data_IF_510581347371
#
_entry.id   IF_510581347371
#
_cell.length_a   1.000
_cell.length_b   1.000
_cell.length_c   1.000
_cell.angle_alpha   90.00
_cell.angle_beta   90.00
_cell.angle_gamma   90.00
#
_symmetry.space_group_name_H-M   'P 1'
#
loop_
_entity.id
_entity.type
_entity.pdbx_description
1 polymer ?
#
# COMPACT_ATOMS: atom_id res chain seq x y z
N UNK A 1 -21.21 26.51 -3.51
CA UNK A 1 -21.41 27.10 -2.14
C UNK A 1 -19.71 26.66 -1.18
N UNK A 2 -18.98 26.63 -1.64
CA UNK A 2 -17.22 25.79 -0.88
C UNK A 2 -16.66 27.19 -0.54
N UNK A 3 -16.66 28.51 -1.17
CA UNK A 3 -16.12 29.59 -1.08
C UNK A 3 -15.49 30.52 0.33
N UNK A 4 -16.74 30.14 1.30
CA UNK A 4 -17.12 31.35 2.24
C UNK A 4 -16.39 31.01 3.24
N UNK A 5 -16.57 29.14 3.71
CA UNK A 5 -16.10 28.61 5.01
C UNK A 5 -14.74 28.89 5.39
N UNK A 6 -14.13 29.02 4.36
CA UNK A 6 -11.70 29.40 5.04
C UNK A 6 -11.63 30.47 5.48
N UNK A 7 -12.42 31.84 5.25
CA UNK A 7 -11.93 32.78 5.92
C UNK A 7 -12.32 32.69 7.74
N UNK A 8 -13.28 31.56 8.30
CA UNK A 8 -13.86 31.76 9.83
C UNK A 8 -12.48 30.84 10.47
N UNK A 9 -11.57 30.62 9.81
CA UNK A 9 -10.95 29.06 10.22
C UNK A 9 -11.26 27.78 10.31
N UNK A 10 -12.77 27.41 9.93
CA UNK A 10 -13.11 26.45 9.45
C UNK A 10 -12.73 25.73 8.86
N UNK A 11 -12.43 24.15 9.08
CA UNK A 11 -12.12 23.30 8.12
C UNK A 11 -13.59 23.15 7.53
N UNK A 12 -13.67 23.18 6.01
CA UNK A 12 -14.16 22.77 4.77
C UNK A 12 -14.25 21.73 3.97
N UNK A 13 -14.22 20.63 3.86
CA UNK A 13 -14.21 19.60 2.80
C UNK A 13 -14.10 19.86 1.93
N UNK A 14 -13.21 19.60 0.29
CA UNK A 14 -13.97 19.65 -1.09
C UNK A 14 -14.59 18.55 -1.21
N UNK A 15 -15.00 18.74 -2.22
CA UNK A 15 -16.51 17.89 -3.23
C UNK A 15 -15.64 16.30 -2.68
N UNK A 16 -14.56 15.87 -3.22
CA UNK A 16 -13.61 14.79 -3.36
C UNK A 16 -13.96 14.30 -1.55
N UNK A 17 -13.22 15.21 -0.93
CA UNK A 17 -13.34 14.73 0.55
C UNK A 17 -14.69 14.56 0.96
N UNK A 18 -15.60 14.92 0.81
CA UNK A 18 -17.31 14.85 1.34
C UNK A 18 -17.36 13.30 0.41
N UNK A 19 -17.43 13.13 -0.74
CA UNK A 19 -17.21 11.54 -1.36
C UNK A 19 -16.63 10.48 -0.52
N UNK A 20 -15.32 11.02 0.03
CA UNK A 20 -14.21 9.88 0.31
C UNK A 20 -15.06 9.64 2.05
N UNK A 21 -15.69 11.04 3.05
CA UNK A 21 -16.02 10.84 3.79
C UNK A 21 -17.21 10.20 4.08
N UNK A 22 -17.91 9.97 3.36
CA UNK A 22 -19.50 9.62 3.60
C UNK A 22 -19.58 7.90 3.02
N UNK A 23 -18.37 7.80 2.10
CA UNK A 23 -18.79 6.94 1.99
C UNK A 23 -18.37 5.17 3.18
N UNK A 24 -19.52 4.19 2.82
CA UNK A 24 -19.93 3.47 4.04
C UNK A 24 -19.03 1.87 3.87
N UNK A 25 -18.67 1.74 2.58
CA UNK A 25 -17.52 0.55 2.66
C UNK A 25 -17.01 0.13 3.52
N UNK A 26 -16.29 -1.22 3.45
CA UNK A 26 -15.15 -1.67 4.57
C UNK A 26 -14.02 -1.28 4.68
N UNK A 27 -13.55 -1.14 3.21
CA UNK A 27 -12.43 -1.08 2.59
C UNK A 27 -12.63 0.35 1.40
N UNK A 28 -12.05 1.57 1.91
CA UNK A 28 -11.78 2.56 1.23
C UNK A 28 -10.77 3.30 1.25
N UNK A 29 -9.95 3.18 -0.42
CA UNK A 29 -8.61 3.87 -0.70
C UNK A 29 -9.19 5.62 -1.19
N UNK A 30 -8.54 6.64 -0.57
CA UNK A 30 -8.20 8.38 -1.20
C UNK A 30 -6.56 8.31 -1.39
N UNK A 31 -6.97 8.05 -3.12
CA UNK A 31 -5.47 7.38 -4.02
C UNK A 31 -5.02 8.51 -4.80
N UNK A 32 -3.67 9.34 -5.33
CA UNK A 32 -3.92 9.95 -6.44
C UNK A 32 -2.50 10.82 -6.09
N UNK A 33 -2.85 11.68 -6.71
CA UNK A 33 -1.59 12.83 -6.70
C UNK A 33 -1.02 13.27 -5.60
N UNK A 34 0.20 14.24 -5.22
CA UNK A 34 0.45 14.63 -4.19
C UNK A 34 -0.15 15.62 -3.77
N UNK A 35 -0.31 16.07 -2.58
CA UNK A 35 -1.63 17.27 -1.92
C UNK A 35 -2.63 17.08 -2.39
N UNK A 36 -3.16 16.22 -2.62
CA UNK A 36 -5.10 15.60 -2.84
C UNK A 36 -5.41 15.87 -1.34
N UNK A 37 -5.01 16.30 -0.35
CA UNK A 37 -5.87 16.92 0.70
C UNK A 37 -5.75 15.47 1.39
N UNK A 38 -5.12 14.20 1.52
CA UNK A 38 -5.82 12.91 1.43
C UNK A 38 -5.61 12.45 3.09
N UNK A 39 -4.67 13.06 3.61
CA UNK A 39 -4.36 12.83 5.46
C UNK A 39 -5.51 13.36 5.90
N UNK A 40 -5.99 14.61 5.66
CA UNK A 40 -6.57 15.82 6.41
C UNK A 40 -8.57 15.03 6.31
N UNK A 41 -8.63 14.30 4.99
CA UNK A 41 -9.83 13.17 4.80
C UNK A 41 -9.71 12.45 5.80
N UNK A 42 -8.99 11.69 5.91
CA UNK A 42 -8.63 10.32 6.93
C UNK A 42 -9.23 10.93 8.05
N UNK A 43 -7.97 11.78 8.75
CA UNK A 43 -8.25 12.37 9.97
C UNK A 43 -9.60 12.77 10.33
N UNK A 44 -10.38 13.70 9.56
CA UNK A 44 -11.63 14.26 9.99
C UNK A 44 -12.29 13.14 9.98
N UNK A 45 -12.32 12.05 8.76
CA UNK A 45 -13.37 10.98 9.14
C UNK A 45 -13.27 9.86 10.77
N UNK A 46 -11.90 10.20 11.40
CA UNK A 46 -11.87 9.36 12.06
C UNK A 46 -12.27 10.09 13.54
N UNK A 47 -12.13 11.40 12.93
CA UNK A 47 -12.77 12.14 14.49
C UNK A 47 -14.55 12.08 14.65
N UNK A 48 -14.58 12.49 13.79
CA UNK A 48 -16.03 12.10 13.16
C UNK A 48 -16.80 10.83 13.57
N UNK A 49 -16.32 9.99 13.65
CA UNK A 49 -16.71 8.80 14.03
C UNK A 49 -16.46 8.53 15.11
N UNK A 50 -15.15 9.19 16.15
CA UNK A 50 -15.29 9.41 17.45
C UNK A 50 -16.09 9.69 18.10
N UNK A 51 -16.50 10.89 17.55
CA UNK A 51 -17.56 12.33 17.94
C UNK A 51 -19.14 10.98 18.01
N UNK A 52 -19.06 10.67 16.77
CA UNK A 52 -20.70 10.32 16.65
C UNK A 52 -20.88 8.55 17.78
N UNK A 53 -19.97 7.78 17.89
CA UNK A 53 -19.45 6.52 18.58
C UNK A 53 -18.82 6.64 19.95
N UNK A 54 -19.75 7.02 21.19
CA UNK A 54 -19.33 7.12 22.56
C UNK A 54 -18.37 5.48 22.71
N UNK A 55 -17.28 5.59 23.12
CA UNK A 55 -16.86 4.52 23.45
C UNK A 55 -15.71 3.95 22.43
N UNK A 56 -16.06 3.94 21.15
CA UNK A 56 -15.35 3.83 19.88
C UNK A 56 -14.03 3.86 20.19
N UNK A 57 -13.24 2.94 19.60
CA UNK A 57 -11.61 2.82 19.28
C UNK A 57 -11.01 3.30 17.69
N UNK A 58 -10.27 4.15 17.52
CA UNK A 58 -9.57 4.08 16.28
C UNK A 58 -8.26 4.26 16.15
N UNK A 59 -7.21 3.74 14.99
CA UNK A 59 -5.96 3.61 14.96
C UNK A 59 -5.76 4.50 14.06
N UNK A 60 -5.23 5.39 13.69
CA UNK A 60 -4.42 6.39 12.71
C UNK A 60 -2.77 5.64 12.76
N UNK A 61 -2.67 5.20 11.43
CA UNK A 61 -1.02 4.54 11.29
C UNK A 61 -0.27 4.78 10.08
N UNK A 62 0.71 5.45 10.18
CA UNK A 62 2.11 5.75 9.86
C UNK A 62 3.12 4.35 9.93
N UNK A 63 3.90 4.40 8.33
CA UNK A 63 5.23 3.48 8.65
C UNK A 63 5.50 3.88 9.52
N UNK A 64 6.20 5.26 9.83
CA UNK A 64 7.35 5.96 10.54
C UNK A 64 6.69 6.62 11.67
N UNK A 65 6.79 6.86 13.27
CA UNK A 65 6.48 7.28 13.99
C UNK A 65 6.50 9.19 14.28
N UNK A 66 7.87 9.54 13.45
CA UNK A 66 8.11 10.90 13.75
C UNK A 66 7.18 11.33 12.33
N UNK A 67 6.84 10.56 11.43
CA UNK A 67 6.38 11.11 10.33
C UNK A 67 4.49 11.45 10.69
N UNK A 68 4.03 10.94 11.85
CA UNK A 68 2.74 10.91 12.56
C UNK A 68 3.07 12.04 13.11
N UNK A 69 3.95 12.67 14.06
CA UNK A 69 4.12 13.31 15.07
C UNK A 69 4.99 14.76 14.94
N UNK A 70 5.43 14.47 13.33
CA UNK A 70 6.72 15.79 13.29
C UNK A 70 5.46 17.07 13.21
N UNK A 71 5.76 18.61 13.10
CA UNK A 71 5.29 19.56 12.83
C UNK A 71 4.60 19.44 11.59
N UNK A 72 3.11 20.24 11.66
CA UNK A 72 2.10 19.91 10.33
C UNK A 72 1.83 18.54 10.56
N UNK A 73 2.37 17.17 10.87
CA UNK A 73 1.78 16.15 10.69
C UNK A 73 0.02 15.69 11.28
N UNK A 74 -0.19 14.43 11.20
CA UNK A 74 -1.72 13.95 11.40
C UNK A 74 -1.73 14.22 13.24
N UNK A 75 -1.00 14.36 13.71
CA UNK A 75 -1.28 14.50 15.49
C UNK A 75 -0.99 15.95 15.68
N UNK A 76 -0.34 16.80 15.07
CA UNK A 76 -0.22 18.21 14.90
C UNK A 76 -1.35 18.82 14.68
N UNK A 77 -1.56 18.24 13.56
CA UNK A 77 -3.09 18.87 12.51
C UNK A 77 -4.42 18.65 13.56
N UNK A 78 -4.46 17.36 13.93
CA UNK A 78 -5.62 17.04 14.99
C UNK A 78 -5.90 17.77 15.92
N UNK A 79 -4.49 18.61 16.61
CA UNK A 79 -4.56 19.49 17.91
C UNK A 79 -5.13 20.71 17.54
N UNK A 80 -5.19 21.33 16.18
CA UNK A 80 -5.51 22.38 15.09
C UNK A 80 -7.19 22.12 15.37
N UNK A 81 -7.32 21.40 14.33
CA UNK A 81 -8.79 20.89 14.60
C UNK A 81 -9.96 20.57 15.92
N UNK A 82 -9.37 20.29 17.13
CA UNK A 82 -9.85 19.67 17.91
C UNK A 82 -10.23 20.62 19.12
N UNK A 83 -8.82 21.35 19.22
CA UNK A 83 -8.24 22.24 19.94
C UNK A 83 -8.32 21.72 21.56
N UNK A 84 -8.92 22.57 22.29
CA UNK A 84 -9.40 21.66 24.13
C UNK A 84 -10.04 21.09 24.29
N UNK A 85 -10.92 20.68 22.95
CA UNK A 85 -12.28 19.99 23.32
C UNK A 85 -12.27 18.94 24.14
N UNK A 86 -10.86 18.34 23.89
CA UNK A 86 -10.29 16.59 23.90
C UNK A 86 -8.71 16.56 24.82
N UNK A 87 -8.99 15.73 25.18
CA UNK A 87 -7.42 15.04 26.13
C UNK A 87 -6.19 14.45 25.33
N UNK A 88 -4.94 15.14 25.28
CA UNK A 88 -4.18 14.62 24.61
C UNK A 88 -3.09 14.06 25.84
N UNK A 89 -2.81 12.59 25.51
CA UNK A 89 -1.54 12.02 26.07
C UNK A 89 -0.57 11.91 25.17
N UNK A 90 0.25 13.05 25.26
CA UNK A 90 1.44 13.05 24.35
C UNK A 90 2.77 11.80 24.33
N UNK A 91 2.84 10.68 25.59
CA UNK A 91 3.51 10.05 25.57
C UNK A 91 3.05 8.38 24.67
N UNK A 92 1.50 8.05 25.01
CA UNK A 92 1.39 7.36 24.12
C UNK A 92 0.50 7.84 22.67
N UNK A 93 0.29 8.58 22.37
CA UNK A 93 -0.26 9.68 20.94
C UNK A 93 -1.51 8.90 21.20
N UNK A 94 -2.26 9.23 22.13
CA UNK A 94 -3.42 8.96 22.07
C UNK A 94 -4.62 10.40 22.51
N UNK A 95 -6.11 10.51 22.22
CA UNK A 95 -6.78 11.37 22.15
C UNK A 95 -8.21 10.80 22.70
N UNK A 96 -8.58 11.24 23.61
CA UNK A 96 -9.48 11.16 24.32
C UNK A 96 -10.81 11.84 24.09
N UNK A 97 -11.96 11.53 23.95
CA UNK A 97 -12.53 12.70 23.83
C UNK A 97 -13.72 12.30 24.97
N UNK A 98 -14.50 13.74 25.28
CA UNK A 98 -15.91 13.48 26.11
C UNK A 98 -16.53 12.56 26.65
N UNK A 99 -16.96 11.59 25.14
CA UNK A 99 -17.82 10.51 25.26
C UNK A 99 -16.98 9.11 25.73
N UNK A 100 -15.77 9.36 25.38
CA UNK A 100 -14.86 8.31 25.76
C UNK A 100 -14.80 7.36 25.10
N UNK A 101 -14.87 8.08 23.26
CA UNK A 101 -14.29 7.27 22.85
C UNK A 101 -12.74 7.73 22.51
N UNK A 102 -11.67 7.12 21.64
CA UNK A 102 -10.39 7.06 21.81
C UNK A 102 -9.80 6.93 20.11
N UNK A 103 -8.67 8.27 20.07
CA UNK A 103 -7.72 7.74 18.50
C UNK A 103 -6.82 8.21 19.06
N UNK A 104 -6.04 6.44 18.56
CA UNK A 104 -4.82 6.41 18.62
C UNK A 104 -3.69 6.55 17.57
N UNK A 105 -2.53 6.95 17.53
CA UNK A 105 -1.70 7.49 16.38
C UNK A 105 -0.32 6.69 17.02
N UNK A 106 -0.23 5.76 15.44
CA UNK A 106 0.43 4.49 15.63
C UNK A 106 1.34 4.41 14.73
N UNK A 107 2.08 3.70 14.67
CA UNK A 107 3.44 3.63 13.58
C UNK A 107 3.44 1.76 13.19
N UNK A 108 3.92 1.08 11.87
CA UNK A 108 4.70 -0.18 11.77
C UNK A 108 5.76 -0.40 10.88
N UNK A 109 6.66 0.10 10.80
CA UNK A 109 8.23 0.18 10.27
C UNK A 109 8.77 -1.00 10.12
N UNK A 110 9.33 -1.64 11.05
CA UNK A 110 9.10 -3.39 10.61
C UNK A 110 8.42 -4.29 10.75
N UNK A 111 8.91 -5.99 10.37
CA UNK A 111 7.91 -6.44 10.93
C UNK A 111 7.60 -6.85 11.93
N UNK A 112 8.61 -6.49 12.99
CA UNK A 112 8.99 -6.69 14.26
C UNK A 112 7.75 -6.01 14.71
N UNK A 113 7.32 -4.36 14.42
CA UNK A 113 6.60 -3.77 14.84
C UNK A 113 4.88 -4.29 14.73
N UNK A 114 4.67 -4.84 13.88
CA UNK A 114 3.38 -5.94 13.95
C UNK A 114 2.86 -6.19 14.95
N UNK A 115 3.42 -7.38 15.98
CA UNK A 115 3.53 -7.43 17.40
C UNK A 115 2.74 -6.64 18.27
N UNK A 116 2.98 -5.24 18.39
CA UNK A 116 2.46 -4.03 18.94
C UNK A 116 1.07 -4.17 18.87
N UNK A 117 0.70 -4.92 17.50
CA UNK A 117 -0.78 -4.83 17.49
C UNK A 117 -1.52 -5.73 17.66
N UNK A 118 -1.01 -6.77 18.40
CA UNK A 118 -1.19 -8.58 18.75
C UNK A 118 -2.30 -7.78 19.90
N UNK A 119 -3.47 -8.63 20.02
CA UNK A 119 -4.67 -8.73 20.95
C UNK A 119 -5.54 -7.32 20.87
N UNK A 120 -4.62 -6.21 20.25
CA UNK A 120 -5.24 -5.04 20.10
C UNK A 120 -6.80 -5.42 19.31
N UNK A 121 -8.02 -4.09 19.80
CA UNK A 121 -9.00 -4.05 18.94
C UNK A 121 -9.34 -2.41 18.47
N UNK A 122 -9.71 -2.34 17.41
CA UNK A 122 -10.45 -0.99 17.15
C UNK A 122 -11.26 -0.96 16.03
N UNK A 123 -11.98 -0.30 16.54
CA UNK A 123 -13.79 0.30 15.32
C UNK A 123 -13.17 0.45 13.88
N UNK A 124 -12.05 1.13 14.01
CA UNK A 124 -11.56 1.59 12.72
C UNK A 124 -10.13 1.46 12.72
N UNK A 125 -9.60 1.48 11.29
CA UNK A 125 -8.24 1.57 11.14
C UNK A 125 -8.23 2.83 9.98
N UNK A 126 -7.19 3.68 9.96
CA UNK A 126 -6.66 4.86 8.96
C UNK A 126 -5.03 4.34 8.62
N UNK A 127 -4.85 3.86 7.87
CA UNK A 127 -3.49 3.90 6.82
C UNK A 127 -3.68 5.13 6.37
N UNK A 128 -2.41 6.09 6.55
CA UNK A 128 -2.22 7.01 5.96
C UNK A 128 -0.47 6.50 5.22
N UNK A 129 -0.54 6.80 4.18
CA UNK A 129 0.54 6.69 2.96
C UNK A 129 0.54 4.60 3.19
N UNK A 130 -0.46 4.59 2.54
CA UNK A 130 -0.40 2.81 2.78
C UNK A 130 0.40 2.35 1.57
N UNK A 131 0.91 3.07 0.69
CA UNK A 131 1.81 2.73 -0.24
C UNK A 131 3.38 2.42 0.21
N UNK A 132 3.44 2.95 1.83
CA UNK A 132 4.66 2.67 2.47
C UNK A 132 4.60 1.16 3.01
N UNK A 133 3.89 1.04 3.00
CA UNK A 133 3.50 -0.83 3.76
C UNK A 133 3.06 -1.97 3.06
N UNK A 134 3.84 -2.96 3.37
CA UNK A 134 4.17 -4.12 2.59
C UNK A 134 2.43 -4.78 2.92
N UNK A 135 1.89 -5.64 1.60
CA UNK A 135 0.70 -5.86 2.09
C UNK A 135 0.87 -7.18 3.47
N UNK A 136 1.88 -7.65 3.70
CA UNK A 136 1.49 -8.48 4.93
C UNK A 136 1.69 -7.54 6.50
N UNK A 137 2.18 -6.12 6.34
CA UNK A 137 2.07 -5.30 7.41
C UNK A 137 0.16 -4.64 7.59
N UNK A 138 -0.22 -4.96 6.11
CA UNK A 138 -1.77 -4.40 6.34
C UNK A 138 -2.62 -5.20 6.37
N UNK A 139 -2.17 -6.54 6.31
CA UNK A 139 -3.17 -7.76 6.24
C UNK A 139 -3.17 -8.13 7.73
N UNK A 140 -1.94 -7.98 8.43
CA UNK A 140 -1.56 -8.13 9.91
C UNK A 140 -2.48 -7.40 10.89
N UNK A 141 -2.19 -5.93 10.43
CA UNK A 141 -3.04 -4.96 11.32
C UNK A 141 -4.72 -4.67 10.90
N UNK A 142 -4.99 -5.22 9.81
CA UNK A 142 -6.20 -5.36 9.62
C UNK A 142 -6.82 -6.53 10.44
N UNK A 143 -6.25 -7.65 10.89
CA UNK A 143 -6.61 -8.32 12.16
C UNK A 143 -7.55 -8.02 13.49
N UNK A 144 -7.03 -6.36 13.47
CA UNK A 144 -7.14 -5.33 15.15
C UNK A 144 -8.69 -4.78 14.83
N UNK A 145 -8.72 -4.97 13.48
CA UNK A 145 -10.23 -4.13 12.98
C UNK A 145 -11.34 -5.15 13.24
N UNK A 146 -11.98 -4.96 14.41
CA UNK A 146 -13.38 -5.35 14.79
C UNK A 146 -13.87 -4.97 16.19
N UNK A 147 -15.07 -5.26 15.86
CA UNK A 147 -16.43 -4.70 16.97
C UNK A 147 -16.60 -5.57 18.14
N UNK A 148 -16.88 -5.24 19.14
CA UNK A 148 -17.42 -6.48 20.16
C UNK A 148 -18.96 -6.65 19.61
N UNK A 149 -19.28 -7.70 19.58
CA UNK A 149 -20.96 -8.04 19.49
C UNK A 149 -21.67 -7.56 20.91
N UNK A 150 -21.26 -8.05 21.54
CA UNK A 150 -21.92 -7.79 22.97
C UNK A 150 -22.41 -6.78 23.96
N UNK A 151 -21.24 -5.72 23.59
CA UNK A 151 -21.55 -4.43 23.85
C UNK A 151 -20.74 -3.27 22.38
N UNK A 152 -21.45 -3.40 21.02
CA UNK A 152 -20.95 -2.51 20.14
C UNK A 152 -21.04 -0.76 20.94
N UNK A 153 -20.09 0.06 19.92
CA UNK A 153 -20.72 1.28 20.56
C UNK A 153 -21.89 1.92 19.72
N UNK A 154 -22.58 2.51 19.43
CA UNK A 154 -24.02 3.10 19.11
C UNK A 154 -23.72 4.48 19.36
N UNK A 155 -24.06 4.46 18.21
CA UNK A 155 -24.16 6.47 18.04
C UNK A 155 -25.87 6.68 18.71
N UNK A 156 -26.15 7.97 18.47
CA UNK A 156 -27.31 8.84 19.13
C UNK A 156 -29.01 7.98 18.76
N UNK A 157 -28.73 7.64 17.99
CA UNK A 157 -30.38 6.76 17.01
C UNK A 157 -29.61 5.47 17.72
N UNK A 158 -29.00 4.76 18.23
CA UNK A 158 -29.36 3.47 18.78
C UNK A 158 -28.35 2.48 17.61
N UNK A 159 -27.71 3.06 16.36
CA UNK A 159 -27.33 2.07 15.18
C UNK A 159 -25.49 1.82 16.17
N UNK A 160 -25.28 0.13 16.03
CA UNK A 160 -24.23 -0.11 16.39
C UNK A 160 -22.89 0.82 15.49
N UNK A 161 -21.86 0.78 15.69
CA UNK A 161 -20.98 0.60 14.81
C UNK A 161 -20.54 -0.30 14.11
N UNK A 162 -19.96 -0.22 12.92
CA UNK A 162 -19.54 -0.76 11.94
C UNK A 162 -17.94 -1.09 11.67
N UNK A 163 -17.23 -2.01 11.50
CA UNK A 163 -15.76 -2.22 11.22
C UNK A 163 -15.09 -1.26 9.98
N UNK A 164 -14.47 -0.66 10.30
CA UNK A 164 -14.03 -0.06 8.98
C UNK A 164 -12.19 0.27 8.37
N UNK A 165 -12.32 0.41 7.40
CA UNK A 165 -10.33 0.79 7.05
C UNK A 165 -10.77 1.66 5.97
N UNK A 166 -9.63 2.70 6.14
CA UNK A 166 -9.68 3.64 5.63
C UNK A 166 -8.67 3.90 5.11
N UNK A 167 -7.93 4.14 4.11
CA UNK A 167 -6.24 4.20 3.27
C UNK A 167 -6.67 5.76 2.56
N UNK A 168 -5.00 6.38 2.74
CA UNK A 168 -4.61 7.17 2.03
C UNK A 168 -3.27 6.70 0.89
N UNK A 169 -2.92 6.96 -0.16
CA UNK A 169 -1.44 6.49 -1.14
C UNK A 169 -1.19 7.16 -2.28
N UNK A 170 -0.02 7.66 -2.33
CA UNK A 170 0.05 7.90 -3.53
C UNK A 170 0.51 6.89 -4.29
N UNK A 171 0.84 6.92 -6.11
CA UNK A 171 1.48 5.91 -6.30
C UNK A 171 3.22 5.85 -6.40
N UNK A 172 3.14 5.12 -6.39
CA UNK A 172 4.94 4.33 -6.09
C UNK A 172 5.29 3.20 -4.59
N UNK A 173 6.28 3.99 -4.30
CA UNK A 173 6.70 3.35 -3.36
C UNK A 173 6.55 1.43 -3.05
N UNK A 174 7.16 1.35 -2.11
CA UNK A 174 7.12 -0.31 -2.08
C UNK A 174 6.09 -1.32 -2.13
N UNK A 175 4.71 -0.85 -1.42
CA UNK A 175 3.27 -1.25 -1.52
C UNK A 175 2.50 -0.69 -2.89
N UNK A 176 3.13 0.12 -4.11
CA UNK A 176 2.48 0.29 -4.97
C UNK A 176 1.80 -0.98 -5.65
N UNK A 177 2.65 -2.05 -6.10
CA UNK A 177 2.17 -2.71 -7.04
C UNK A 177 0.57 -3.78 -6.27
N UNK A 178 0.95 -4.01 -4.65
CA UNK A 178 -0.53 -4.45 -4.11
C UNK A 178 -1.31 -3.69 -3.81
N UNK A 179 -0.96 -2.72 -3.81
CA UNK A 179 -1.95 -1.19 -3.64
C UNK A 179 -3.20 -1.37 -4.52
N UNK A 180 -2.19 -1.12 -5.92
CA UNK A 180 -3.06 -0.98 -6.88
C UNK A 180 -3.53 -1.95 -7.60
N UNK A 181 -3.29 -3.48 -7.55
CA UNK A 181 -4.02 -4.64 -7.62
C UNK A 181 -4.81 -4.61 -6.77
N UNK A 182 -4.99 -4.35 -5.38
CA UNK A 182 -6.47 -3.90 -4.46
C UNK A 182 -7.51 -3.20 -4.44
N UNK A 183 -7.02 -2.01 -5.04
CA UNK A 183 -8.07 -1.26 -4.92
C UNK A 183 -8.35 -0.48 -6.17
N UNK A 184 -7.06 -0.12 -7.10
CA UNK A 184 -7.00 0.14 -8.79
C UNK A 184 -7.80 -0.74 -9.91
N UNK A 185 -6.74 -1.59 -9.78
CA UNK A 185 -7.13 -2.66 -11.05
C UNK A 185 -8.55 -3.64 -11.26
N UNK A 186 -9.42 -3.52 -9.65
CA UNK A 186 -10.45 -4.26 -9.43
C UNK A 186 -11.89 -3.59 -10.15
N UNK A 187 -11.84 -2.21 -10.01
CA UNK A 187 -13.19 -1.85 -10.55
C UNK A 187 -12.70 -0.10 -11.02
N UNK A 188 -13.91 0.79 -11.79
CA UNK A 188 -13.50 1.74 -12.26
C UNK A 188 -13.31 2.67 -11.00
N UNK A 189 -12.78 3.82 -10.90
CA UNK A 189 -12.70 5.09 -9.98
C UNK A 189 -14.52 4.96 -9.56
N UNK A 190 -14.18 5.13 -8.05
CA UNK A 190 -15.29 5.49 -7.26
C UNK A 190 -16.78 4.20 -7.27
N UNK A 191 -16.48 3.29 -8.14
CA UNK A 191 -17.73 1.92 -8.17
C UNK A 191 -17.18 1.03 -7.31
N UNK A 192 -17.86 0.53 -6.59
CA UNK A 192 -17.96 -0.36 -5.60
C UNK A 192 -17.39 -1.63 -5.77
N UNK A 193 -16.41 -2.40 -5.84
CA UNK A 193 -16.21 -4.13 -5.66
C UNK A 193 -16.72 -4.78 -4.50
N UNK A 194 -17.88 -5.59 -4.77
CA UNK A 194 -18.14 -6.82 -4.20
C UNK A 194 -17.53 -7.90 -3.98
N UNK A 195 -17.37 -8.87 -2.76
CA UNK A 195 -16.71 -10.34 -3.22
C UNK A 195 -17.10 -11.18 -2.26
N UNK A 196 -17.20 -12.42 -2.21
CA UNK A 196 -17.47 -13.00 -1.04
C UNK A 196 -16.73 -14.01 -0.65
N UNK A 197 -16.83 -14.20 0.63
CA UNK A 197 -15.70 -14.81 1.53
C UNK A 197 -16.03 -16.09 1.92
N UNK A 198 -15.61 -17.43 1.76
CA UNK A 198 -16.42 -18.80 1.71
C UNK A 198 -15.61 -19.28 2.70
N UNK A 199 -15.70 -19.67 4.56
CA UNK A 199 -15.26 -19.82 5.05
C UNK A 199 -15.31 -21.17 5.64
N UNK A 200 -14.28 -22.34 5.73
CA UNK A 200 -14.74 -23.53 6.04
C UNK A 200 -14.73 -23.77 7.41
N UNK A 201 -16.21 -23.58 8.24
CA UNK A 201 -15.95 -24.44 9.33
C UNK A 201 -15.43 -25.31 9.82
N UNK A 202 -14.85 -25.92 11.40
CA UNK A 202 -14.60 -27.24 11.85
C UNK A 202 -15.64 -27.99 11.62
N UNK A 203 -17.09 -27.84 11.90
CA UNK A 203 -18.23 -28.27 11.83
C UNK A 203 -18.46 -28.40 10.41
N UNK A 204 -17.81 -28.15 9.13
CA UNK A 204 -18.06 -28.67 8.05
C UNK A 204 -19.17 -27.46 7.19
N UNK A 205 -19.55 -26.74 8.02
CA UNK A 205 -20.77 -25.81 7.72
C UNK A 205 -20.17 -25.01 6.87
N UNK A 206 -19.97 -24.31 5.81
CA UNK A 206 -19.39 -23.28 5.10
C UNK A 206 -19.96 -21.63 5.60
N UNK A 207 -19.24 -20.65 6.16
CA UNK A 207 -19.96 -19.51 6.40
C UNK A 207 -19.74 -18.02 5.03
N UNK A 208 -20.52 -17.91 4.84
CA UNK A 208 -20.40 -16.95 3.94
C UNK A 208 -20.64 -15.11 4.24
N UNK A 209 -19.59 -14.74 4.02
CA UNK A 209 -19.44 -12.77 3.83
C UNK A 209 -19.08 -12.52 3.06
N UNK A 210 -19.84 -11.06 2.79
CA UNK A 210 -19.14 -10.15 1.51
C UNK A 210 -18.49 -9.05 2.40
N UNK A 211 -17.80 -8.38 1.44
CA UNK A 211 -16.56 -7.65 1.80
C UNK A 211 -17.09 -6.04 0.42
N UNK A 212 -16.61 -5.47 0.72
CA UNK A 212 -16.54 -4.14 -0.46
C UNK A 212 -15.46 -3.35 -0.47
N UNK A 213 -14.94 -2.35 -1.51
CA UNK A 213 -13.82 -1.78 -1.57
C UNK A 213 -14.06 -0.89 -2.53
N UNK A 214 -13.65 0.35 -2.25
CA UNK A 214 -13.85 1.29 -3.45
C UNK A 214 -12.73 2.52 -3.24
N UNK A 215 -12.32 2.48 -4.65
CA UNK A 215 -10.85 3.86 -4.76
C UNK A 215 -11.71 4.73 -5.17
N UNK A 216 -10.97 6.07 -4.42
CA UNK A 216 -11.70 7.53 -4.82
C UNK A 216 -10.14 8.35 -5.24
N UNK A 217 -10.45 8.70 -6.08
CA UNK A 217 -9.29 9.22 -7.16
C UNK A 217 -9.26 10.96 -6.01
N UNK A 218 -7.83 11.04 -6.06
CA UNK A 218 -7.34 12.22 -5.35
C UNK A 218 -6.54 13.07 -6.10
N UNK A 219 -6.52 14.51 -6.29
CA UNK A 219 -6.49 15.24 -7.56
C UNK A 219 -5.11 16.69 -6.36
N UNK A 220 -4.30 16.78 -6.79
CA UNK A 220 -3.58 18.26 -6.30
C UNK A 220 -4.72 19.50 -6.64
N UNK A 221 -4.99 19.41 -8.07
CA UNK A 221 -5.70 20.33 -8.95
C UNK A 221 -7.31 20.38 -7.50
N UNK A 222 -7.98 19.60 -6.90
CA UNK A 222 -9.01 20.15 -6.01
C UNK A 222 -8.37 21.11 -4.57
N UNK A 223 -6.77 20.79 -4.80
CA UNK A 223 -6.64 21.48 -3.32
C UNK A 223 -5.86 22.62 -3.71
N UNK A 224 -5.72 22.93 -5.12
CA UNK A 224 -5.71 24.27 -5.67
C UNK A 224 -7.21 24.95 -5.33
N UNK A 225 -7.87 24.72 -6.30
CA UNK A 225 -9.04 25.24 -6.14
C UNK A 225 -9.98 25.52 -5.52
N UNK A 226 -9.39 24.30 -4.05
CA UNK A 226 -10.01 25.03 -2.77
C UNK A 226 -8.73 25.87 -2.09
N UNK A 227 -8.13 26.49 -2.51
CA UNK A 227 -7.36 27.58 -2.10
C UNK A 227 -6.61 27.16 -0.93
N UNK A 228 -5.76 25.75 -1.06
CA UNK A 228 -5.45 25.17 -0.03
C UNK A 228 -3.99 25.40 -0.27
N UNK A 229 -3.54 25.16 -1.52
CA UNK A 229 -2.06 25.10 -2.31
C UNK A 229 -2.12 25.82 -3.27
N UNK A 230 -1.04 27.13 -3.44
CA UNK A 230 -0.77 27.69 -4.50
C UNK A 230 -0.94 27.23 -5.94
N UNK A 231 -1.18 27.82 -6.79
CA UNK A 231 -1.01 27.13 -8.27
C UNK A 231 0.76 27.04 -8.50
N UNK A 232 1.49 27.84 -8.20
CA UNK A 232 3.19 27.42 -7.71
C UNK A 232 3.34 26.04 -7.92
N UNK A 233 2.69 25.92 -6.90
CA UNK A 233 3.34 23.92 -7.03
C UNK A 233 2.92 23.17 -7.46
N UNK A 234 2.02 23.46 -8.49
CA UNK A 234 1.44 22.87 -9.56
C UNK A 234 3.16 22.83 -10.75
N UNK A 235 3.59 24.01 -10.75
CA UNK A 235 5.02 24.29 -11.65
C UNK A 235 5.86 23.10 -10.85
N UNK A 236 5.99 22.91 -9.62
CA UNK A 236 6.64 22.47 -9.06
C UNK A 236 7.09 20.80 -9.28
N UNK A 237 6.11 20.32 -9.71
CA UNK A 237 5.25 19.08 -9.72
C UNK A 237 5.48 18.63 -11.59
N UNK A 238 5.06 19.34 -12.16
CA UNK A 238 5.31 19.53 -13.79
C UNK A 238 6.74 19.52 -14.14
N UNK A 239 7.76 20.25 -13.35
CA UNK A 239 8.82 20.03 -13.12
C UNK A 239 9.91 18.93 -12.81
N UNK A 240 9.05 17.67 -12.41
CA UNK A 240 9.51 16.57 -12.09
C UNK A 240 10.08 15.85 -13.12
N UNK A 241 10.90 14.70 -13.28
CA UNK A 241 10.94 14.07 -14.33
C UNK A 241 9.76 13.42 -14.32
N UNK A 242 9.89 12.49 -15.73
CA UNK A 242 8.95 11.34 -15.72
C UNK A 242 9.68 9.51 -15.03
N UNK A 243 9.31 9.15 -14.00
CA UNK A 243 7.73 8.47 -13.90
C UNK A 243 7.42 9.55 -12.87
N UNK A 244 7.88 10.31 -11.90
CA UNK A 244 7.44 11.53 -11.14
C UNK A 244 6.35 12.30 -10.96
N UNK A 245 6.43 12.99 -12.22
CA UNK A 245 5.15 14.03 -13.04
C UNK A 245 4.45 13.17 -13.38
N UNK A 246 4.24 12.28 -13.79
CA UNK A 246 2.86 11.18 -14.28
C UNK A 246 2.46 10.80 -12.55
N UNK A 247 2.90 10.14 -11.94
CA UNK A 247 2.49 9.98 -10.81
C UNK A 247 2.31 11.06 -9.42
N UNK A 248 2.74 12.37 -9.57
CA UNK A 248 2.60 12.67 -8.41
C UNK A 248 2.05 14.00 -8.82
N UNK A 249 1.84 14.79 -10.02
CA UNK A 249 0.90 15.45 -10.70
C UNK A 249 -0.56 15.21 -10.90
N UNK A 250 -0.72 14.14 -11.63
CA UNK A 250 -1.55 13.51 -11.91
C UNK A 250 -2.14 12.55 -11.67
N UNK A 251 -1.36 11.46 -10.53
CA UNK A 251 -1.65 10.50 -9.39
C UNK A 251 -2.09 9.44 -10.14
N UNK A 252 -1.14 9.08 -11.71
CA UNK A 252 -1.01 7.54 -12.28
C UNK A 252 -0.82 7.06 -11.80
N UNK A 253 -1.48 5.39 -11.71
CA UNK A 253 -0.99 4.33 -11.03
C UNK A 253 -0.71 3.50 -11.95
N UNK A 254 -0.54 3.67 -13.22
CA UNK A 254 0.20 2.83 -14.30
C UNK A 254 1.58 3.49 -14.53
N UNK A 255 2.22 4.23 -14.05
CA UNK A 255 3.58 4.74 -13.88
C UNK A 255 4.09 3.75 -12.28
N UNK A 256 5.24 3.22 -12.99
CA UNK A 256 6.12 2.71 -12.26
C UNK A 256 7.06 3.48 -11.62
N UNK A 257 6.67 4.20 -9.73
CA UNK A 257 8.04 4.32 -9.62
C UNK A 257 8.51 3.98 -8.87
N UNK A 258 9.99 4.48 -8.54
CA UNK A 258 10.60 2.97 -8.29
C UNK A 258 11.36 2.15 -8.97
N UNK A 259 11.14 1.88 -10.24
CA UNK A 259 11.59 1.46 -11.10
C UNK A 259 12.74 1.20 -11.20
N UNK A 260 13.95 -0.12 -11.26
CA UNK A 260 14.92 -0.01 -11.67
C UNK A 260 15.57 0.44 -13.05
N UNK A 261 14.74 0.19 -14.11
CA UNK A 261 14.95 0.80 -14.98
C UNK A 261 13.56 1.45 -15.84
N UNK A 262 13.90 2.39 -15.12
CA UNK A 262 12.73 3.51 -15.72
C UNK A 262 12.44 3.52 -16.98
N UNK A 263 13.27 3.44 -18.30
CA UNK A 263 12.91 3.24 -19.52
C UNK A 263 12.33 2.36 -20.14
N UNK A 264 12.08 1.26 -19.31
CA UNK A 264 11.85 -0.17 -19.47
C UNK A 264 9.86 -0.56 -20.14
N UNK A 265 9.75 -0.35 -21.49
CA UNK A 265 8.46 -0.43 -21.89
C UNK A 265 8.11 -1.37 -22.78
N UNK A 266 7.36 -2.51 -22.04
CA UNK A 266 7.50 -3.63 -23.40
C UNK A 266 6.83 -3.17 -24.60
N UNK A 267 6.05 -2.35 -24.81
CA UNK A 267 5.03 -1.60 -26.09
C UNK A 267 5.72 -0.56 -26.63
N UNK A 268 5.83 0.37 -27.81
CA UNK A 268 6.34 1.53 -27.74
C UNK A 268 5.41 1.61 -29.42
N UNK A 269 4.83 2.77 -29.30
CA UNK A 269 4.06 3.20 -30.29
C UNK A 269 3.17 1.94 -30.97
N UNK A 270 3.11 1.28 -30.32
CA UNK A 270 2.06 -0.45 -31.12
C UNK A 270 2.77 -1.62 -31.33
N UNK A 271 4.10 -1.02 -31.20
CA UNK A 271 5.50 -1.90 -31.40
C UNK A 271 5.96 -2.74 -29.92
N UNK A 272 6.84 -4.19 -30.17
CA UNK A 272 7.38 -4.72 -29.52
C UNK A 272 8.41 -3.81 -29.04
N UNK A 273 9.19 -3.33 -27.58
CA UNK A 273 9.97 -2.47 -27.58
C UNK A 273 11.09 -2.84 -26.61
N UNK A 274 10.99 -3.13 -25.06
CA UNK A 274 11.91 -4.05 -24.46
C UNK A 274 11.17 -5.83 -24.41
N UNK A 275 10.10 -6.26 -24.77
CA UNK A 275 9.95 -7.62 -24.65
C UNK A 275 9.47 -7.75 -26.03
N UNK A 276 9.86 -8.76 -26.79
CA UNK A 276 10.01 -9.59 -27.78
C UNK A 276 9.58 -10.71 -27.91
N UNK A 277 8.27 -11.38 -28.75
CA UNK A 277 7.46 -12.51 -28.63
C UNK A 277 8.73 -13.77 -28.74
N UNK A 278 8.57 -14.75 -27.85
CA UNK A 278 9.57 -15.90 -27.55
C UNK A 278 9.58 -16.95 -28.33
N UNK A 279 8.70 -16.89 -29.50
CA UNK A 279 8.91 -17.51 -30.92
C UNK A 279 9.55 -16.96 -31.93
N UNK A 280 10.16 -15.78 -31.75
CA UNK A 280 11.02 -14.54 -32.78
C UNK A 280 12.54 -14.57 -31.95
N UNK A 281 13.01 -15.59 -30.60
CA UNK A 281 14.22 -15.70 -30.31
C UNK A 281 14.75 -16.73 -30.66
N UNK A 282 16.06 -16.34 -31.66
CA UNK A 282 16.66 -16.98 -32.66
C UNK A 282 17.53 -18.69 -31.38
N UNK A 283 17.48 -19.57 -32.03
CA UNK A 283 17.98 -20.65 -31.29
C UNK A 283 19.27 -20.61 -31.08
N UNK A 284 19.97 -20.36 -32.17
CA UNK A 284 21.40 -20.27 -32.65
C UNK A 284 22.30 -19.14 -31.42
N UNK A 285 21.23 -18.40 -30.94
CA UNK A 285 21.94 -17.42 -29.95
C UNK A 285 22.83 -18.35 -28.59
N UNK A 286 23.54 -18.14 -28.16
CA UNK A 286 24.26 -18.47 -27.13
C UNK A 286 23.33 -18.39 -25.64
N UNK A 287 22.74 -19.15 -24.98
CA UNK A 287 22.31 -19.76 -23.60
C UNK A 287 23.23 -19.75 -22.33
N UNK A 288 22.67 -18.55 -21.48
CA UNK A 288 23.44 -18.16 -20.07
C UNK A 288 22.91 -17.99 -19.32
N UNK A 289 22.88 -18.37 -18.55
CA UNK A 289 22.31 -18.07 -16.96
C UNK A 289 22.89 -17.17 -15.55
N UNK A 290 22.12 -16.39 -14.95
CA UNK A 290 22.75 -15.57 -13.89
C UNK A 290 21.99 -16.71 -12.44
N UNK A 291 22.59 -16.79 -11.07
CA UNK A 291 21.72 -17.17 -10.04
C UNK A 291 22.47 -16.74 -9.10
N UNK A 292 21.31 -16.43 -8.30
CA UNK A 292 20.98 -15.24 -6.95
C UNK A 292 20.86 -16.19 -5.82
N UNK A 293 21.89 -16.81 -4.78
CA UNK A 293 21.18 -17.70 -3.66
C UNK A 293 20.33 -16.87 -2.72
N UNK A 294 19.65 -17.72 -2.33
CA UNK A 294 18.96 -16.88 -1.26
C UNK A 294 17.60 -18.09 -0.43
N UNK A 295 17.87 -18.51 1.06
CA UNK A 295 16.61 -18.63 1.80
C UNK A 295 15.94 -18.18 2.34
N UNK A 296 15.73 -17.09 3.11
CA UNK A 296 15.00 -16.51 3.33
C UNK A 296 14.55 -15.20 2.59
N UNK A 297 15.37 -14.75 1.84
CA UNK A 297 15.81 -13.71 0.71
C UNK A 297 14.88 -14.86 -0.50
N UNK A 298 14.51 -14.10 -1.70
CA UNK A 298 14.14 -15.30 -2.59
C UNK A 298 15.40 -15.46 -3.24
N UNK A 299 15.57 -17.26 -3.54
CA UNK A 299 16.89 -17.50 -4.91
C UNK A 299 16.04 -16.80 -5.90
N UNK A 300 16.92 -16.75 -7.02
CA UNK A 300 15.99 -16.23 -8.25
C UNK A 300 17.36 -16.39 -9.17
N UNK A 301 17.16 -17.22 -10.59
CA UNK A 301 17.59 -18.11 -11.38
C UNK A 301 17.09 -17.11 -12.90
N UNK A 302 17.72 -16.27 -13.94
CA UNK A 302 17.44 -16.00 -14.73
C UNK A 302 18.30 -16.35 -16.08
N UNK A 303 17.58 -16.60 -16.91
CA UNK A 303 18.15 -17.44 -18.21
C UNK A 303 18.00 -16.31 -19.18
N UNK A 304 19.50 -16.25 -19.94
CA UNK A 304 19.55 -15.17 -21.11
C UNK A 304 20.28 -15.50 -22.46
N UNK A 305 19.85 -14.84 -23.59
CA UNK A 305 20.37 -15.21 -24.95
C UNK A 305 21.19 -14.08 -25.02
N UNK A 306 22.43 -13.89 -25.47
CA UNK A 306 23.55 -13.63 -26.38
C UNK A 306 23.18 -12.99 -27.50
N UNK A 307 22.81 -11.91 -28.27
CA UNK A 307 22.87 -11.47 -29.56
C UNK A 307 23.99 -11.57 -29.70
N UNK A 308 24.31 -11.60 -31.10
CA UNK A 308 25.49 -10.93 -31.74
C UNK A 308 26.40 -9.43 -32.03
N UNK A 309 25.28 -9.01 -31.35
CA UNK A 309 25.79 -7.23 -31.41
C UNK A 309 26.17 -6.97 -29.51
N UNK A 310 25.91 -8.26 -28.81
CA UNK A 310 26.52 -7.94 -27.22
C UNK A 310 24.86 -7.71 -26.61
N UNK A 311 24.04 -7.58 -26.63
CA UNK A 311 22.74 -7.26 -26.04
C UNK A 311 22.37 -8.74 -25.47
N UNK A 312 21.78 -8.62 -24.40
CA UNK A 312 21.09 -10.09 -23.70
C UNK A 312 19.16 -9.77 -23.59
N UNK A 313 18.91 -10.91 -24.12
CA UNK A 313 17.64 -11.11 -23.83
C UNK A 313 17.12 -12.31 -22.71
N UNK A 314 16.61 -11.70 -21.62
CA UNK A 314 16.21 -12.18 -20.66
C UNK A 314 14.80 -13.32 -21.36
N UNK A 315 14.85 -14.62 -21.34
CA UNK A 315 13.60 -15.28 -21.75
C UNK A 315 12.79 -16.38 -20.48
N UNK A 316 13.70 -16.64 -19.48
CA UNK A 316 13.19 -17.63 -18.48
C UNK A 316 13.16 -16.68 -17.37
N UNK A 317 13.02 -16.85 -16.38
CA UNK A 317 12.54 -16.77 -14.48
C UNK A 317 12.65 -17.73 -13.81
N UNK A 318 13.19 -18.03 -12.96
CA UNK A 318 12.83 -19.34 -11.72
C UNK A 318 13.02 -18.22 -10.55
N UNK A 319 12.09 -18.48 -9.50
CA UNK A 319 12.44 -17.75 -8.60
C UNK A 319 11.46 -18.44 -7.39
N UNK A 320 12.00 -18.54 -5.71
CA UNK A 320 11.73 -18.89 -4.33
C UNK A 320 11.70 -18.58 -3.63
N UNK A 321 11.87 -19.25 -2.14
CA UNK A 321 12.25 -18.94 -1.01
C UNK A 321 12.04 -20.34 -0.58
N UNK A 322 12.75 -20.46 0.90
CA UNK A 322 12.71 -21.63 1.76
C UNK A 322 13.15 -22.40 0.80
N UNK A 323 13.46 -22.77 -0.15
CA UNK A 323 14.24 -24.06 -1.06
C UNK A 323 16.07 -23.76 -0.67
N UNK A 324 15.89 -25.21 -0.42
CA UNK A 324 17.74 -25.87 0.24
C UNK A 324 18.07 -25.33 -1.33
N UNK A 325 19.52 -26.15 -1.66
CA UNK A 325 20.92 -26.23 -2.16
C UNK A 325 20.41 -27.24 -3.35
N UNK A 326 19.67 -28.41 -2.53
CA UNK A 326 19.40 -29.41 -3.56
C UNK A 326 17.86 -29.35 -4.22
N UNK A 327 16.89 -28.98 -4.18
CA UNK A 327 16.00 -28.40 -4.38
C UNK A 327 15.93 -27.21 -5.53
N UNK A 328 16.86 -25.87 -5.40
CA UNK A 328 17.22 -25.16 -6.51
C UNK A 328 17.21 -25.68 -7.63
N UNK A 329 19.27 -26.41 -7.06
CA UNK A 329 19.31 -26.91 -8.33
C UNK A 329 18.49 -28.12 -8.79
N UNK A 330 17.54 -28.94 -8.19
CA UNK A 330 16.55 -30.18 -9.18
C UNK A 330 15.78 -29.04 -9.85
N UNK A 331 15.29 -27.83 -9.64
CA UNK A 331 14.29 -26.76 -10.26
C UNK A 331 14.97 -25.97 -11.06
N UNK A 332 15.79 -26.09 -10.86
CA UNK A 332 16.85 -25.25 -12.34
C UNK A 332 17.28 -26.14 -13.12
N UNK A 333 17.30 -27.93 -13.00
CA UNK A 333 17.52 -28.67 -13.90
C UNK A 333 16.11 -28.75 -14.76
N UNK A 334 15.30 -28.82 -14.24
CA UNK A 334 13.37 -29.10 -14.88
C UNK A 334 13.52 -27.72 -15.35
N UNK A 335 13.95 -26.55 -14.88
CA UNK A 335 13.24 -25.55 -15.62
C UNK A 335 14.30 -25.47 -17.18
N UNK A 336 15.62 -25.91 -17.05
CA UNK A 336 16.17 -25.61 -18.15
C UNK A 336 16.05 -26.10 -19.21
N UNK A 337 15.54 -27.62 -18.85
CA UNK A 337 14.92 -28.96 -19.78
C UNK A 337 16.24 -29.03 -20.68
N UNK A 338 16.25 -29.44 -21.74
CA UNK A 338 17.66 -30.15 -22.18
C UNK A 338 18.15 -29.01 -23.12
N UNK A 339 18.03 -27.57 -22.52
CA UNK A 339 18.66 -26.69 -23.31
C UNK A 339 19.89 -26.50 -22.72
N UNK A 340 20.98 -26.38 -24.04
CA UNK A 340 22.59 -26.16 -23.47
C UNK A 340 22.50 -24.62 -22.85
N UNK A 341 23.35 -24.50 -21.56
CA UNK A 341 23.75 -23.17 -21.16
C UNK A 341 25.09 -23.31 -21.28
N UNK A 342 25.53 -22.57 -21.90
CA UNK A 342 27.31 -22.24 -22.38
C UNK A 342 27.77 -21.68 -20.58
N UNK A 343 27.39 -21.20 -19.95
CA UNK A 343 28.49 -20.71 -19.22
C UNK A 343 26.86 -19.97 -17.67
N UNK A 344 27.02 -20.35 -16.37
CA UNK A 344 26.14 -19.84 -15.45
C UNK A 344 27.28 -19.42 -14.40
N UNK A 345 26.39 -17.58 -13.96
CA UNK A 345 27.09 -17.13 -13.39
C UNK A 345 26.87 -17.48 -11.88
N UNK A 346 26.76 -17.04 -10.77
CA UNK A 346 26.81 -17.14 -9.68
C UNK A 346 27.41 -16.19 -8.75
N UNK A 347 26.27 -15.35 -7.53
CA UNK A 347 27.32 -14.81 -6.50
C UNK A 347 28.14 -15.32 -5.66
N UNK A 348 29.33 -15.26 -5.46
CA UNK A 348 30.62 -15.53 -4.83
C UNK A 348 30.18 -14.95 -3.26
N UNK A 349 29.58 -14.41 -2.82
CA UNK A 349 28.99 -13.39 -1.23
C UNK A 349 28.20 -14.67 -0.78
N UNK A 350 27.12 -15.25 -1.58
CA UNK A 350 26.07 -15.90 -1.68
C UNK A 350 26.65 -17.32 -0.70
N UNK A 351 28.21 -17.54 -1.44
CA UNK A 351 28.71 -19.13 -1.16
C UNK A 351 29.05 -19.25 0.85
N UNK A 352 29.64 -18.07 1.50
CA UNK A 352 29.96 -18.14 2.59
C UNK A 352 28.65 -18.04 3.25
N UNK A 353 27.57 -17.89 3.17
CA UNK A 353 26.64 -17.66 4.45
C UNK A 353 25.91 -18.93 4.29
N UNK A 354 25.77 -20.45 3.17
CA UNK A 354 25.62 -21.62 3.23
C UNK A 354 26.73 -22.92 3.75
N UNK A 355 27.72 -21.89 4.03
CA UNK A 355 28.64 -22.80 5.05
C UNK A 355 28.51 -22.35 6.42
N UNK A 356 27.84 -21.43 6.46
CA UNK A 356 27.56 -21.02 8.30
C UNK A 356 26.71 -22.15 8.68
N UNK A 357 25.80 -22.08 7.70
CA UNK A 357 24.59 -23.37 8.29
C UNK A 357 24.82 -24.77 9.05
N UNK A 358 25.60 -24.93 7.72
CA UNK A 358 26.33 -26.64 7.57
C UNK A 358 26.92 -27.12 8.69
N UNK A 359 27.46 -26.44 9.86
CA UNK A 359 28.63 -26.22 10.74
C UNK A 359 27.93 -26.18 12.42
N UNK A 360 26.72 -26.03 12.56
CA UNK A 360 25.75 -26.08 13.59
C UNK A 360 24.99 -26.78 13.61
N UNK A 361 24.56 -28.44 12.74
CA UNK A 361 24.11 -29.35 12.85
C UNK A 361 24.33 -30.86 13.44
#
# INVERSE_FOLDING_TARGET
MVTEARTTGEWAATERQNIFIERTEYEVLYGGSKFGLKTDALLIWTILRRQKYPRSRGLFIRRELAEVTKQGAAWDRSREILGAGVTYNQTDHKITFPNGSVLEFGHCQNADDMVKYQGAQYDDLCFDQLEQFSEQQYLYIQGACRVPLDNPPRDAGGRAIEARIRCSANPGDVGHSWVKARFIDIAAPNEVYRYDITVQRPDGKPLHLQRDRVFIPASVFDSVEAGVVGAEYIATLEAMPEPYKSAYLYGLWDVFVGQAFGDFQPMREGQPHHVIPYDLLPTKWRRVAGHDWGYDSPCYTLWGALDPYGGIVFYRELWARNWDSDEIATQNLLAQGGERISQTWCDPVSYTHLRAHETDS
#
